data_IF_190792682164
#
_entry.id   IF_190792682164
#
_cell.length_a   1.000
_cell.length_b   1.000
_cell.length_c   1.000
_cell.angle_alpha   90.00
_cell.angle_beta   90.00
_cell.angle_gamma   90.00
#
_symmetry.space_group_name_H-M   'P 1'
#
loop_
_entity.id
_entity.type
_entity.pdbx_description
1 polymer ?
#
# COMPACT_ATOMS: atom_id res chain seq x y z
N UNK A 1 3.62 -20.52 -9.58
CA UNK A 1 3.95 -20.90 -8.43
C UNK A 1 2.68 -20.34 -7.29
N UNK A 2 2.23 -21.29 -6.04
CA UNK A 2 1.25 -20.93 -5.57
C UNK A 2 1.19 -19.84 -4.32
N UNK A 3 0.56 -18.65 -4.77
CA UNK A 3 0.70 -17.41 -3.31
C UNK A 3 0.50 -18.26 -2.37
N UNK A 4 1.38 -18.34 -1.27
CA UNK A 4 0.47 -18.44 0.19
C UNK A 4 -0.32 -17.00 0.22
N UNK A 5 -1.33 -17.48 1.26
CA UNK A 5 -2.39 -16.57 1.38
C UNK A 5 -1.80 -15.44 2.46
N UNK A 6 -0.93 -15.10 2.34
CA UNK A 6 -0.16 -14.03 3.26
C UNK A 6 -0.75 -12.75 2.76
N UNK A 7 -1.93 -12.41 3.31
CA UNK A 7 -2.11 -10.84 2.65
C UNK A 7 -1.89 -9.65 4.11
N UNK A 8 -1.36 -10.18 5.19
CA UNK A 8 -1.34 -9.00 5.63
C UNK A 8 0.28 -8.06 5.67
N UNK A 9 0.21 -6.82 5.82
CA UNK A 9 1.58 -6.27 5.81
C UNK A 9 2.60 -6.81 6.54
N UNK A 10 2.05 -7.23 7.92
CA UNK A 10 3.37 -8.27 8.52
C UNK A 10 3.30 -9.87 8.17
N UNK A 11 2.88 -10.43 7.14
CA UNK A 11 3.69 -11.90 6.69
C UNK A 11 4.02 -11.33 5.83
N UNK A 12 4.13 -10.26 5.13
CA UNK A 12 4.90 -10.03 3.93
C UNK A 12 6.36 -9.27 4.61
N UNK A 13 6.17 -8.67 5.44
CA UNK A 13 7.21 -8.47 6.09
C UNK A 13 8.29 -9.40 6.74
N UNK A 14 7.36 -10.66 7.61
CA UNK A 14 8.03 -11.82 8.01
C UNK A 14 8.61 -12.17 7.03
N UNK A 15 8.08 -12.47 5.87
CA UNK A 15 8.73 -13.38 4.63
C UNK A 15 9.88 -12.96 4.45
N UNK A 16 9.68 -11.11 4.21
CA UNK A 16 11.07 -10.59 3.72
C UNK A 16 12.21 -10.53 4.39
N UNK A 17 11.73 -10.44 5.55
CA UNK A 17 13.12 -10.43 6.72
C UNK A 17 13.68 -11.82 7.08
N UNK A 18 12.58 -13.38 6.92
CA UNK A 18 13.11 -14.66 6.89
C UNK A 18 14.30 -14.79 5.83
N UNK A 19 14.02 -14.03 4.50
CA UNK A 19 14.81 -14.54 3.31
C UNK A 19 16.05 -13.50 3.74
N UNK A 20 15.82 -12.10 4.00
CA UNK A 20 17.04 -11.40 4.27
C UNK A 20 18.02 -12.61 5.35
N UNK A 21 17.56 -12.78 6.60
CA UNK A 21 17.92 -13.75 7.82
C UNK A 21 19.10 -15.11 6.93
N UNK A 22 18.08 -15.75 5.95
CA UNK A 22 18.64 -16.99 5.05
C UNK A 22 19.33 -16.62 4.10
N UNK A 23 19.93 -15.42 3.60
CA UNK A 23 20.81 -15.06 2.33
C UNK A 23 21.84 -15.71 2.91
N UNK A 24 22.65 -16.41 1.92
CA UNK A 24 24.02 -16.57 1.72
C UNK A 24 24.84 -15.61 1.55
N UNK A 25 24.73 -14.28 1.58
CA UNK A 25 25.27 -12.98 1.54
C UNK A 25 26.17 -12.53 2.77
N UNK A 26 27.43 -11.88 2.55
CA UNK A 26 28.14 -12.04 3.63
C UNK A 26 27.77 -10.73 4.19
N UNK A 27 27.20 -9.73 3.49
CA UNK A 27 26.59 -8.12 4.33
C UNK A 27 25.31 -8.17 3.79
N UNK A 28 24.69 -7.70 4.72
CA UNK A 28 23.40 -7.08 5.20
C UNK A 28 23.14 -6.37 3.89
N UNK A 29 23.63 -5.61 3.56
CA UNK A 29 23.27 -4.99 1.90
C UNK A 29 23.53 -5.51 0.99
N UNK A 30 24.47 -6.49 0.99
CA UNK A 30 24.06 -7.98 0.19
C UNK A 30 22.73 -8.86 0.31
N UNK A 31 22.70 -9.05 1.33
CA UNK A 31 21.28 -10.06 1.79
C UNK A 31 20.10 -9.15 1.40
N UNK A 32 20.25 -8.10 1.54
CA UNK A 32 18.84 -7.39 1.58
C UNK A 32 19.09 -6.70 -0.35
N UNK A 33 20.65 -7.05 -1.28
CA UNK A 33 20.31 -6.84 -2.64
C UNK A 33 19.59 -7.94 -3.14
N UNK A 34 19.93 -8.95 -2.37
CA UNK A 34 19.74 -10.55 -3.12
C UNK A 34 18.10 -10.84 -2.84
N UNK A 35 17.37 -9.88 -1.73
CA UNK A 35 15.89 -10.65 -1.66
C UNK A 35 14.98 -9.42 -1.99
N UNK A 36 15.60 -7.68 -2.50
CA UNK A 36 14.68 -7.04 -3.24
C UNK A 36 14.99 -7.04 -4.93
N UNK A 37 16.37 -7.65 -5.03
CA UNK A 37 16.62 -7.72 -6.62
C UNK A 37 17.11 -6.89 -7.11
N UNK A 38 17.81 -5.70 -6.12
CA UNK A 38 17.94 -4.98 -6.53
C UNK A 38 19.60 -3.96 -6.03
N UNK A 39 20.16 -3.67 -6.94
CA UNK A 39 21.41 -3.35 -6.37
C UNK A 39 21.87 -2.18 -5.03
N UNK A 40 22.53 -2.39 -4.22
CA UNK A 40 22.47 -1.54 -3.27
C UNK A 40 22.79 -0.32 -3.20
N UNK A 41 22.40 0.88 -2.81
CA UNK A 41 22.85 2.07 -3.32
C UNK A 41 22.52 2.74 -4.60
N UNK A 42 21.09 1.91 -5.21
CA UNK A 42 20.70 2.39 -6.34
C UNK A 42 19.39 2.79 -5.88
N UNK A 43 18.43 3.88 -6.83
CA UNK A 43 17.56 4.82 -6.80
C UNK A 43 16.12 3.44 -6.75
N UNK A 44 16.25 2.28 -7.68
CA UNK A 44 15.24 1.07 -7.31
C UNK A 44 15.50 0.38 -6.22
N UNK A 45 16.82 0.09 -5.02
CA UNK A 45 16.65 -0.35 -3.87
C UNK A 45 16.13 0.74 -2.97
N UNK A 46 16.73 2.00 -2.96
CA UNK A 46 15.83 2.22 -2.17
C UNK A 46 14.27 2.22 -2.13
N UNK A 47 13.73 2.24 -3.61
CA UNK A 47 12.53 2.32 -3.60
C UNK A 47 11.74 1.52 -2.91
N UNK A 48 12.55 0.03 -3.39
CA UNK A 48 11.76 -1.12 -2.75
C UNK A 48 12.33 -1.43 -1.22
N UNK A 49 13.07 -0.47 -1.01
CA UNK A 49 13.11 -0.53 0.45
C UNK A 49 12.48 0.51 1.32
N UNK A 50 12.47 1.35 0.74
CA UNK A 50 11.24 1.88 1.25
C UNK A 50 9.22 1.37 1.19
N UNK A 51 9.41 0.98 0.48
CA UNK A 51 8.13 -0.60 0.67
C UNK A 51 8.12 -1.22 2.08
N UNK A 52 9.58 -2.06 2.17
CA UNK A 52 9.47 -2.62 3.02
C UNK A 52 9.12 -1.90 4.30
N UNK A 53 9.75 -0.56 5.05
CA UNK A 53 9.76 0.15 5.52
C UNK A 53 8.47 0.84 5.77
N UNK A 54 7.50 0.56 4.49
CA UNK A 54 6.13 1.15 4.48
C UNK A 54 5.14 -0.07 4.94
N UNK A 55 5.63 -1.44 4.77
CA UNK A 55 4.85 -2.58 5.45
C UNK A 55 4.95 -2.72 6.88
N UNK A 56 6.36 -2.84 7.98
CA UNK A 56 6.59 -2.03 8.76
C UNK A 56 5.17 -1.43 9.32
N UNK A 57 5.58 0.52 9.13
CA UNK A 57 4.47 1.02 9.11
C UNK A 57 2.83 0.74 9.34
N UNK A 58 2.63 -0.37 8.33
CA UNK A 58 1.45 -0.74 8.06
C UNK A 58 0.98 -1.47 9.03
N UNK A 59 2.23 -2.85 9.35
CA UNK A 59 1.67 -3.26 10.08
C UNK A 59 1.88 -2.59 12.03
N UNK A 60 2.10 -1.48 12.15
CA UNK A 60 1.72 -0.56 12.92
C UNK A 60 0.72 -0.18 13.11
N UNK A 61 -0.07 0.46 12.00
CA UNK A 61 -1.50 0.77 11.82
C UNK A 61 -2.25 0.17 12.02
N UNK A 62 -2.37 -1.73 11.67
CA UNK A 62 -2.76 -2.38 11.85
C UNK A 62 -3.02 -2.93 13.34
N UNK A 63 -1.81 -2.92 14.13
CA UNK A 63 -2.24 -2.95 15.57
C UNK A 63 -2.98 -2.43 16.29
N UNK A 64 -3.19 -1.11 15.90
CA UNK A 64 -3.83 -0.36 16.65
C UNK A 64 -5.27 -0.50 16.26
N UNK A 65 -5.95 -1.16 15.29
CA UNK A 65 -7.16 -1.50 14.92
C UNK A 65 -7.53 -3.42 16.07
N UNK A 66 -6.35 -3.61 16.50
CA UNK A 66 -6.50 -4.55 17.48
C UNK A 66 -7.53 -4.19 18.45
N UNK A 67 -7.99 -5.35 19.32
CA UNK A 67 -8.37 -5.09 20.56
C UNK A 67 -7.02 -5.53 21.83
N UNK A 68 -7.50 -3.85 22.68
CA UNK A 68 -6.76 -3.11 23.68
C UNK A 68 -5.37 -4.30 24.43
N UNK A 69 -6.14 -5.54 24.27
CA UNK A 69 -5.12 -6.66 25.44
C UNK A 69 -4.30 -7.01 24.08
N UNK A 70 -4.41 -6.82 22.79
CA UNK A 70 -3.37 -8.25 22.02
C UNK A 70 -2.79 -7.10 21.58
N UNK A 71 -3.24 -5.81 21.53
CA UNK A 71 -2.70 -4.76 20.86
C UNK A 71 -1.57 -4.24 21.90
N UNK A 72 -1.31 -4.44 22.95
CA UNK A 72 -0.34 -3.80 24.03
C UNK A 72 0.59 -4.91 23.77
N UNK A 73 -0.03 -6.18 23.75
CA UNK A 73 1.22 -7.53 23.65
C UNK A 73 1.98 -7.58 22.66
N UNK A 74 1.97 -6.99 21.19
CA UNK A 74 2.19 -7.02 19.75
C UNK A 74 3.48 -5.86 19.57
N UNK A 75 3.00 -4.61 20.66
CA UNK A 75 3.68 -3.59 20.10
C UNK A 75 4.60 -3.15 21.63
N UNK A 76 5.39 -4.26 22.34
CA UNK A 76 5.97 -4.58 22.86
C UNK A 76 7.53 -4.98 22.30
N UNK A 77 6.82 -5.55 20.91
CA UNK A 77 7.99 -6.37 19.66
C UNK A 77 8.46 -5.34 18.28
N UNK A 78 7.44 -4.08 18.27
CA UNK A 78 7.68 -3.08 17.48
C UNK A 78 8.92 -2.52 17.46
N UNK A 79 9.58 -2.02 18.41
CA UNK A 79 10.80 -1.64 18.26
C UNK A 79 12.42 -2.47 17.76
N UNK A 80 12.25 -4.23 18.01
CA UNK A 80 12.46 -5.10 17.51
C UNK A 80 12.36 -5.04 16.39
N UNK A 81 11.26 -5.11 15.78
CA UNK A 81 10.78 -5.25 14.10
C UNK A 81 11.81 -4.09 13.23
N UNK A 82 11.90 -3.01 13.80
CA UNK A 82 12.24 -1.78 13.15
C UNK A 82 13.44 -1.70 13.56
N UNK A 83 14.29 -2.23 14.27
CA UNK A 83 15.60 -2.46 14.51
C UNK A 83 16.25 -3.28 13.16
N UNK A 84 15.39 -4.71 13.03
CA UNK A 84 15.40 -5.59 11.85
C UNK A 84 15.44 -4.98 10.54
N UNK A 85 14.41 -4.16 10.46
CA UNK A 85 14.45 -3.86 9.16
C UNK A 85 15.16 -1.97 9.09
N UNK A 86 15.19 -1.46 10.01
CA UNK A 86 16.09 -0.71 9.28
C UNK A 86 17.80 0.09 9.94
N UNK A 87 17.70 -1.33 11.00
CA UNK A 87 19.01 -1.26 11.73
C UNK A 87 20.11 -0.50 11.89
N UNK A 88 19.92 0.79 12.47
CA UNK A 88 20.24 1.99 13.20
C UNK A 88 21.47 2.01 12.76
N UNK A 89 21.87 1.07 14.20
CA UNK A 89 23.26 0.73 15.11
C UNK A 89 24.07 0.21 14.07
N UNK A 90 23.87 -0.57 13.16
CA UNK A 90 25.03 -1.21 12.37
C UNK A 90 25.25 -0.79 10.90
N UNK A 91 26.49 -0.86 11.00
CA UNK A 91 26.97 -1.14 9.53
C UNK A 91 26.70 -1.94 8.09
N UNK A 92 25.89 -1.71 7.49
CA UNK A 92 25.38 -2.49 6.63
C UNK A 92 26.23 -3.43 5.58
N UNK A 93 27.47 -2.94 5.38
CA UNK A 93 28.80 -3.84 4.63
C UNK A 93 29.47 -4.36 6.01
N UNK A 94 29.36 -4.46 7.21
CA UNK A 94 30.08 -5.33 7.93
C UNK A 94 29.84 -6.63 7.36
N UNK A 95 30.90 -7.32 6.99
CA UNK A 95 31.30 -8.84 7.04
C UNK A 95 31.17 -9.84 7.84
N UNK A 96 31.66 -8.99 9.15
CA UNK A 96 31.62 -9.58 10.41
C UNK A 96 31.02 -10.48 11.23
N UNK A 97 29.73 -9.32 10.91
CA UNK A 97 28.46 -9.57 11.81
C UNK A 97 27.97 -10.49 11.22
N UNK A 98 26.93 -11.43 11.90
CA UNK A 98 25.97 -12.16 11.48
C UNK A 98 24.50 -11.88 11.21
N UNK A 99 24.06 -11.49 10.26
CA UNK A 99 22.38 -11.20 10.42
C UNK A 99 21.27 -11.87 10.68
N UNK A 100 21.91 -12.76 11.46
CA UNK A 100 20.97 -13.92 12.07
C UNK A 100 20.99 -13.43 13.47
N UNK A 101 22.21 -13.08 13.94
CA UNK A 101 22.14 -12.18 15.70
C UNK A 101 21.48 -10.85 15.87
N UNK A 102 20.99 -10.11 13.97
CA UNK A 102 20.05 -9.13 14.28
C UNK A 102 18.81 -9.34 14.16
N UNK A 103 18.63 -10.69 13.12
CA UNK A 103 16.96 -11.12 13.05
C UNK A 103 16.75 -12.60 13.62
N UNK A 104 17.00 -12.75 14.68
CA UNK A 104 16.37 -14.27 15.21
C UNK A 104 15.29 -14.34 15.41
N UNK A 105 14.82 -15.97 15.25
CA UNK A 105 13.67 -16.51 15.31
C UNK A 105 12.47 -16.23 16.27
N UNK A 106 13.01 -15.87 17.54
CA UNK A 106 11.90 -15.01 18.36
C UNK A 106 11.14 -14.04 17.60
N UNK A 107 12.04 -13.11 17.09
CA UNK A 107 11.43 -11.89 16.58
C UNK A 107 10.54 -12.32 15.52
N UNK A 108 10.90 -13.31 14.49
CA UNK A 108 10.04 -13.61 13.22
C UNK A 108 8.90 -14.53 13.66
N UNK A 109 9.00 -15.72 15.42
CA UNK A 109 8.18 -15.75 15.34
C UNK A 109 6.76 -14.93 15.90
N UNK A 110 7.18 -13.87 16.77
CA UNK A 110 6.19 -12.69 16.92
C UNK A 110 5.71 -12.19 15.86
N UNK A 111 6.31 -11.87 14.75
CA UNK A 111 5.68 -11.10 13.97
C UNK A 111 4.81 -12.13 12.77
N UNK A 112 5.15 -13.41 12.98
CA UNK A 112 4.48 -14.16 12.21
C UNK A 112 3.22 -14.37 13.37
N UNK A 113 3.26 -14.62 14.54
CA UNK A 113 2.14 -14.49 15.35
C UNK A 113 1.36 -13.45 15.22
N UNK A 114 1.73 -12.26 14.90
CA UNK A 114 1.38 -10.54 15.24
C UNK A 114 0.14 -10.61 14.11
N UNK A 115 0.91 -11.35 12.95
CA UNK A 115 0.37 -11.40 11.48
C UNK A 115 -0.84 -12.24 11.54
N UNK A 116 -0.98 -13.42 11.93
CA UNK A 116 -1.87 -14.64 12.19
C UNK A 116 -3.50 -13.58 13.24
N UNK A 117 -2.79 -12.64 13.90
CA UNK A 117 -4.15 -11.70 14.78
C UNK A 117 -4.58 -11.08 14.23
N UNK A 118 -3.62 -10.05 13.04
CA UNK A 118 -4.25 -9.23 12.15
C UNK A 118 -4.83 -9.70 10.91
N UNK A 119 -4.62 -10.99 10.56
CA UNK A 119 -5.64 -11.62 9.23
C UNK A 119 -6.94 -12.12 10.39
N UNK A 120 -6.48 -12.80 11.61
CA UNK A 120 -8.11 -12.91 11.88
C UNK A 120 -9.13 -12.34 12.37
N UNK A 121 -8.59 -10.61 12.83
CA UNK A 121 -9.36 -10.00 12.91
C UNK A 121 -9.75 -8.77 11.90
N UNK A 122 -9.32 -8.82 11.05
CA UNK A 122 -9.19 -7.56 9.84
C UNK A 122 -9.17 -8.38 8.13
N UNK A 123 -9.25 -9.32 8.45
CA UNK A 123 -9.43 -10.35 7.31
C UNK A 123 -11.17 -9.83 6.52
N UNK A 124 -10.93 -9.35 4.96
CA UNK A 124 -11.40 -8.80 3.78
C UNK A 124 -11.72 -7.21 4.03
N UNK A 125 -10.58 -6.49 5.14
CA UNK A 125 -10.43 -5.14 4.69
C UNK A 125 -8.81 -4.89 4.09
N UNK A 126 -8.38 -3.34 3.94
CA UNK A 126 -7.49 -3.18 3.61
C UNK A 126 -5.98 -3.93 4.20
N UNK A 127 -6.30 -4.02 5.43
CA UNK A 127 -5.49 -4.61 6.34
C UNK A 127 -4.65 -5.98 5.83
N UNK A 128 -6.17 -6.90 5.10
CA UNK A 128 -5.83 -8.42 4.84
C UNK A 128 -6.92 -9.00 4.29
N UNK A 129 -6.42 -7.81 2.85
CA UNK A 129 -7.31 -8.18 1.65
C UNK A 129 -7.70 -9.80 1.09
N UNK A 130 -8.15 -10.45 0.62
CA UNK A 130 -8.95 -12.13 0.47
C UNK A 130 -8.37 -11.89 -0.91
N UNK A 131 -8.84 -11.28 -2.36
CA UNK A 131 -8.38 -11.84 -3.31
C UNK A 131 -6.65 -11.61 -3.86
N UNK A 132 -6.17 -12.09 -4.75
CA UNK A 132 -5.31 -11.91 -5.30
C UNK A 132 -5.06 -11.35 -7.11
N UNK A 133 -6.07 -11.33 -7.05
CA UNK A 133 -6.53 -10.84 -8.98
C UNK A 133 -6.87 -9.22 -8.41
N UNK A 134 -5.65 -8.49 -9.08
CA UNK A 134 -4.93 -6.87 -9.44
C UNK A 134 -5.43 -6.21 -10.72
N UNK A 135 -5.71 -6.89 -11.75
CA UNK A 135 -5.90 -6.76 -12.89
C UNK A 135 -6.95 -5.63 -13.40
N UNK A 136 -7.76 -5.70 -12.37
CA UNK A 136 -8.45 -4.46 -12.86
C UNK A 136 -8.60 -3.02 -11.93
N UNK A 137 -7.59 -3.26 -10.81
CA UNK A 137 -7.08 -2.51 -9.87
C UNK A 137 -6.09 -1.87 -11.34
N UNK A 138 -5.10 -2.40 -11.73
CA UNK A 138 -4.15 -1.76 -12.49
C UNK A 138 -4.89 -1.21 -13.60
N UNK A 139 -5.82 -1.54 -14.37
CA UNK A 139 -6.32 -1.37 -15.63
C UNK A 139 -6.81 -0.10 -15.19
N UNK A 140 -7.65 0.46 -14.11
CA UNK A 140 -8.21 1.31 -13.10
C UNK A 140 -7.10 2.60 -13.41
N UNK A 141 -6.35 2.32 -12.74
CA UNK A 141 -5.12 2.93 -12.42
C UNK A 141 -4.66 3.67 -13.96
N UNK A 142 -4.44 2.93 -15.07
CA UNK A 142 -3.68 3.17 -16.12
C UNK A 142 -5.11 4.52 -16.83
N UNK A 143 -6.55 4.39 -16.74
CA UNK A 143 -6.98 4.57 -17.06
C UNK A 143 -7.77 6.14 -16.46
N UNK A 144 -7.47 6.25 -15.40
CA UNK A 144 -6.95 7.54 -14.57
C UNK A 144 -6.00 8.33 -14.99
N UNK A 145 -4.64 7.69 -15.15
CA UNK A 145 -3.41 8.36 -15.74
C UNK A 145 -3.62 8.54 -16.89
N UNK A 146 -4.49 8.47 -18.05
CA UNK A 146 -5.07 8.62 -19.12
C UNK A 146 -5.86 10.03 -19.19
N UNK A 147 -6.70 9.98 -18.38
CA UNK A 147 -7.93 10.53 -17.94
C UNK A 147 -6.78 11.94 -17.37
N UNK A 148 -6.36 12.06 -16.65
CA UNK A 148 -5.60 13.40 -15.95
C UNK A 148 -4.18 13.78 -17.08
N UNK A 149 -3.24 13.07 -18.06
CA UNK A 149 -3.03 13.74 -19.27
C UNK A 149 -3.74 14.39 -20.44
N UNK A 150 -4.83 14.57 -20.37
CA UNK A 150 -5.85 14.61 -21.07
C UNK A 150 -6.55 16.22 -20.09
N UNK A 151 -6.17 16.40 -18.78
CA UNK A 151 -6.89 17.56 -18.73
C UNK A 151 -5.67 18.88 -18.51
N UNK A 152 -6.73 20.06 -18.76
CA UNK A 152 -5.20 21.18 -18.98
C UNK A 152 -5.13 21.66 -17.59
N UNK A 153 -4.97 22.74 -17.50
CA UNK A 153 -4.26 23.49 -16.45
C UNK A 153 -5.46 24.20 -16.06
N UNK A 154 -6.59 24.66 -16.82
CA UNK A 154 -7.88 25.04 -16.53
C UNK A 154 -8.51 24.45 -15.72
N UNK A 155 -8.77 23.42 -15.97
CA UNK A 155 -9.52 21.99 -15.00
C UNK A 155 -9.02 21.38 -13.80
N UNK A 156 -7.18 21.53 -13.91
CA UNK A 156 -6.83 20.85 -12.28
C UNK A 156 -5.03 21.42 -12.69
N UNK A 157 -4.62 21.99 -11.72
CA UNK A 157 -3.50 22.66 -11.78
C UNK A 157 -2.54 21.42 -11.70
N UNK A 158 -1.95 22.08 -12.58
CA UNK A 158 -0.51 21.19 -12.99
C UNK A 158 0.72 20.20 -11.76
N UNK A 159 0.89 21.20 -10.65
CA UNK A 159 1.49 20.17 -9.43
C UNK A 159 0.47 19.44 -8.88
N UNK A 160 -1.27 18.99 -8.65
CA UNK A 160 -1.43 18.28 -8.00
C UNK A 160 -1.93 17.34 -8.84
N UNK A 161 -1.99 17.45 -10.90
CA UNK A 161 -2.12 16.09 -11.41
C UNK A 161 -1.37 15.75 -11.60
N UNK A 162 0.01 16.33 -11.55
CA UNK A 162 1.54 15.18 -11.69
C UNK A 162 1.38 14.65 -10.20
N UNK A 163 1.04 14.87 -9.37
CA UNK A 163 0.81 14.37 -7.86
C UNK A 163 0.27 13.32 -8.15
N UNK A 164 -0.80 13.14 -8.22
CA UNK A 164 -2.20 12.51 -8.86
C UNK A 164 -1.48 11.07 -9.79
N UNK A 165 -1.27 11.40 -10.73
CA UNK A 165 -0.04 10.76 -11.89
C UNK A 165 0.92 9.83 -11.17
N UNK A 166 1.78 10.55 -10.52
CA UNK A 166 2.77 10.10 -9.57
C UNK A 166 2.45 8.95 -8.39
N UNK A 167 1.27 9.22 -7.67
CA UNK A 167 0.74 7.76 -7.09
C UNK A 167 0.15 7.27 -7.47
N UNK A 168 -0.94 7.36 -8.53
CA UNK A 168 -1.06 6.33 -9.50
C UNK A 168 -0.40 5.24 -10.29
N UNK A 169 0.49 5.50 -10.97
CA UNK A 169 2.07 5.01 -11.18
C UNK A 169 3.01 4.23 -10.03
N UNK A 170 2.75 4.92 -8.72
CA UNK A 170 2.94 3.92 -8.00
C UNK A 170 2.20 2.81 -7.67
N UNK A 171 1.13 2.99 -7.24
CA UNK A 171 -0.22 2.15 -7.38
C UNK A 171 0.00 0.35 -8.64
N UNK A 172 0.26 1.19 -9.79
CA UNK A 172 0.67 0.21 -10.83
C UNK A 172 2.12 -0.92 -10.43
N UNK A 173 2.91 0.02 -10.10
CA UNK A 173 4.20 -0.58 -10.18
C UNK A 173 4.14 -1.27 -8.37
N UNK A 174 3.42 -0.95 -7.42
CA UNK A 174 3.14 -2.12 -6.36
C UNK A 174 2.07 -3.28 -7.11
N UNK A 175 0.65 -3.10 -7.99
CA UNK A 175 0.41 -4.16 -8.34
C UNK A 175 1.54 -5.18 -9.10
N UNK A 176 2.75 -4.75 -9.83
CA UNK A 176 3.53 -5.45 -10.32
C UNK A 176 4.55 -6.03 -9.52
N UNK A 177 4.49 -5.63 -8.18
CA UNK A 177 5.20 -6.42 -7.14
C UNK A 177 4.70 -6.39 -6.17
N UNK A 178 3.06 -7.23 -6.40
CA UNK A 178 2.34 -7.69 -5.27
C UNK A 178 2.93 -8.70 -4.95
N UNK A 179 4.14 -9.52 -5.68
CA UNK A 179 4.60 -11.31 -5.36
C UNK A 179 5.60 -10.56 -4.16
N UNK A 180 6.46 -9.82 -4.10
CA UNK A 180 7.49 -9.12 -3.02
C UNK A 180 6.64 -8.35 -2.00
N UNK A 181 5.48 -7.66 -2.34
CA UNK A 181 5.03 -6.39 -0.77
C UNK A 181 3.72 -6.69 -0.21
N UNK A 182 3.02 -7.63 -1.31
CA UNK A 182 1.53 -8.40 -0.89
C UNK A 182 0.62 -7.17 -1.11
N UNK A 183 -0.65 -7.94 -1.10
CA UNK A 183 -2.00 -7.29 -1.08
C UNK A 183 -2.19 -5.99 -0.41
N UNK A 184 -2.01 -6.42 0.89
CA UNK A 184 -2.02 -5.31 2.04
C UNK A 184 -2.04 -3.69 1.38
N UNK A 185 -0.32 -4.14 1.05
CA UNK A 185 0.27 -3.15 0.64
C UNK A 185 -0.10 -2.06 -0.44
N UNK A 186 -0.59 -2.98 -1.43
CA UNK A 186 -1.51 -2.39 -3.10
C UNK A 186 -2.44 -1.85 -2.47
N UNK A 187 -3.64 -2.47 -1.38
CA UNK A 187 -4.83 -2.00 -1.24
C UNK A 187 -5.10 -1.02 -0.51
N UNK A 188 -3.46 0.06 0.61
CA UNK A 188 -3.74 0.58 0.96
C UNK A 188 -3.43 2.02 0.92
N UNK A 189 -2.30 1.54 -0.58
CA UNK A 189 -1.84 2.44 -1.77
C UNK A 189 -3.16 3.16 -2.40
N UNK A 190 -3.81 1.79 -2.91
CA UNK A 190 -5.14 1.93 -3.43
C UNK A 190 -6.02 3.22 -2.83
N UNK A 191 -6.26 3.38 -1.74
CA UNK A 191 -6.87 3.59 -1.18
C UNK A 191 -5.90 4.80 -0.36
N UNK A 192 -5.13 5.29 -0.46
CA UNK A 192 -4.47 6.70 -0.18
C UNK A 192 -4.76 7.20 -1.47
N UNK A 193 -4.23 7.11 -2.89
CA UNK A 193 -4.86 7.43 -3.79
C UNK A 193 -6.18 7.74 -3.81
N UNK A 194 -7.42 7.16 -3.79
CA UNK A 194 -8.81 6.81 -3.78
C UNK A 194 -9.22 8.50 -2.88
N UNK A 195 -8.53 8.69 -1.61
CA UNK A 195 -8.89 9.77 -1.03
C UNK A 195 -7.90 10.82 -1.71
N UNK A 196 -6.84 10.71 -2.15
CA UNK A 196 -6.17 12.16 -2.70
C UNK A 196 -7.33 12.34 -4.26
N UNK A 197 -7.67 11.61 -4.93
CA UNK A 197 -8.42 11.88 -5.71
C UNK A 197 -9.89 12.20 -5.50
N UNK A 198 -10.55 11.72 -4.13
CA UNK A 198 -11.77 12.35 -3.76
C UNK A 198 -11.11 14.06 -3.25
N UNK A 199 -10.26 14.39 -2.22
CA UNK A 199 -9.96 15.51 -2.39
C UNK A 199 -9.52 16.89 -3.45
N UNK A 200 -9.20 16.02 -4.46
CA UNK A 200 -8.45 17.07 -5.75
C UNK A 200 -9.65 17.47 -6.53
N UNK A 201 -10.79 16.51 -6.49
CA UNK A 201 -12.42 16.65 -6.53
C UNK A 201 -12.63 18.48 -6.50
N UNK A 202 -12.43 18.69 -4.96
CA UNK A 202 -13.03 19.71 -4.58
C UNK A 202 -12.08 20.62 -4.77
N UNK A 203 -11.48 20.55 -5.67
CA UNK A 203 -9.94 21.72 -6.38
C UNK A 203 -10.36 21.75 -7.74
N UNK A 204 -10.66 20.95 -8.42
CA UNK A 204 -11.16 20.74 -10.12
C UNK A 204 -11.67 21.67 -10.16
N UNK A 205 -12.07 23.01 -11.11
CA UNK A 205 -12.79 24.29 -11.50
C UNK A 205 -12.84 23.96 -13.12
N UNK A 206 -13.83 24.20 -13.40
CA UNK A 206 -14.55 24.65 -14.97
C UNK A 206 -14.36 23.37 -15.69
N UNK A 207 -14.26 22.31 -14.89
CA UNK A 207 -14.27 20.97 -15.64
C UNK A 207 -15.04 20.67 -16.87
N UNK A 208 -14.70 20.62 -18.03
CA UNK A 208 -15.73 19.91 -18.87
C UNK A 208 -16.72 19.11 -18.86
N UNK A 209 -17.65 18.82 -19.13
CA UNK A 209 -18.76 17.75 -19.20
C UNK A 209 -18.50 16.27 -19.38
N UNK A 210 -17.45 16.63 -20.46
CA UNK A 210 -17.30 15.24 -20.91
C UNK A 210 -15.91 14.43 -19.79
N UNK A 211 -15.13 15.95 -19.50
CA UNK A 211 -14.32 15.25 -18.63
C UNK A 211 -14.75 14.64 -16.70
N UNK A 212 -15.78 15.54 -16.80
CA UNK A 212 -16.49 15.50 -15.23
C UNK A 212 -17.48 14.29 -15.19
N UNK A 213 -17.76 13.96 -16.61
CA UNK A 213 -18.33 12.47 -16.97
C UNK A 213 -17.20 11.27 -16.36
N UNK A 214 -16.39 11.21 -17.30
CA UNK A 214 -15.04 10.68 -16.97
C UNK A 214 -14.75 10.47 -15.80
N UNK A 215 -14.20 11.56 -14.70
CA UNK A 215 -14.14 11.45 -13.52
C UNK A 215 -14.82 10.34 -12.63
N UNK A 216 -15.92 10.89 -12.92
CA UNK A 216 -16.89 10.01 -12.14
C UNK A 216 -16.93 8.67 -12.12
N UNK A 217 -16.76 7.81 -13.72
CA UNK A 217 -17.07 6.74 -14.08
C UNK A 217 -15.66 6.01 -13.57
N UNK A 218 -14.43 6.67 -13.73
CA UNK A 218 -13.02 6.14 -13.26
C UNK A 218 -13.24 5.65 -11.82
N UNK A 219 -13.86 6.90 -11.09
CA UNK A 219 -13.56 7.16 -9.62
C UNK A 219 -14.36 5.94 -9.13
N UNK A 220 -15.68 5.59 -9.38
CA UNK A 220 -16.62 4.62 -9.28
C UNK A 220 -15.72 3.28 -9.37
N UNK A 221 -15.22 3.29 -10.77
CA UNK A 221 -14.58 2.10 -11.32
C UNK A 221 -13.46 1.39 -10.06
N UNK A 222 -12.55 2.81 -9.81
CA UNK A 222 -11.28 2.44 -9.10
C UNK A 222 -11.86 2.00 -7.77
N UNK A 223 -13.25 3.03 -7.03
CA UNK A 223 -13.17 1.74 -5.43
C UNK A 223 -14.02 0.77 -6.06
N UNK A 224 -15.20 0.79 -6.92
CA UNK A 224 -15.31 -1.27 -7.16
C UNK A 224 -14.13 -1.76 -7.16
N UNK A 225 -13.22 -1.53 -8.20
CA UNK A 225 -12.01 -2.64 -8.01
C UNK A 225 -11.55 -2.77 -6.93
N UNK A 226 -11.14 -2.01 -5.91
CA UNK A 226 -10.47 -2.12 -4.90
C UNK A 226 -11.40 -2.76 -3.50
N UNK A 227 -12.80 -2.62 -3.59
CA UNK A 227 -13.89 -3.41 -3.03
C UNK A 227 -13.69 -4.79 -2.97
N UNK A 228 -13.75 -5.02 -4.80
CA UNK A 228 -13.63 -6.53 -5.19
C UNK A 228 -12.58 -7.14 -4.67
N UNK A 229 -11.55 -6.47 -4.99
CA UNK A 229 -9.98 -6.95 -4.62
C UNK A 229 -10.09 -7.63 -2.70
N UNK A 230 -10.35 -6.22 -2.14
CA UNK A 230 -10.32 -6.89 -0.57
C UNK A 230 -11.38 -7.71 -0.32
N UNK A 231 -12.38 -7.88 -0.93
CA UNK A 231 -13.67 -9.08 -1.09
C UNK A 231 -14.56 -8.66 0.43
N UNK A 232 -14.21 -7.40 0.82
CA UNK A 232 -15.71 -6.52 1.81
C UNK A 232 -16.66 -7.08 1.52
N UNK A 233 -17.31 -7.43 2.46
CA UNK A 233 -18.90 -7.63 2.87
C UNK A 233 -19.37 -6.78 3.60
N UNK A 234 -20.30 -6.03 4.10
CA UNK A 234 -21.33 -4.93 3.79
C UNK A 234 -21.12 -3.51 4.38
N UNK A 235 -19.80 -3.60 4.83
CA UNK A 235 -19.07 -1.97 5.73
C UNK A 235 -19.13 -0.91 4.17
N UNK A 236 -18.95 -1.08 3.43
CA UNK A 236 -18.93 0.03 2.09
C UNK A 236 -20.18 0.26 1.56
N UNK A 237 -21.24 -0.20 2.27
CA UNK A 237 -22.61 0.75 1.71
C UNK A 237 -22.43 2.39 2.23
N UNK A 238 -21.69 2.09 3.43
CA UNK A 238 -21.35 3.61 3.75
C UNK A 238 -20.84 4.09 3.08
N UNK A 239 -19.41 3.92 2.40
CA UNK A 239 -18.46 4.42 1.72
C UNK A 239 -18.79 4.36 0.57
N UNK A 240 -18.83 3.72 -0.21
CA UNK A 240 -19.70 4.05 -1.78
C UNK A 240 -21.29 5.16 -1.66
N UNK A 241 -22.11 5.13 -0.59
CA UNK A 241 -23.06 6.35 -0.14
C UNK A 241 -21.90 7.32 -0.25
N UNK A 242 -21.03 7.79 0.54
CA UNK A 242 -20.55 8.57 1.14
C UNK A 242 -19.40 9.08 -0.06
N UNK A 243 -19.05 7.93 -1.03
CA UNK A 243 -18.37 8.36 -2.41
C UNK A 243 -19.47 9.24 -3.08
N UNK A 244 -20.88 8.55 -3.52
CA UNK A 244 -22.01 8.81 -3.59
C UNK A 244 -22.43 10.13 -3.53
N UNK A 245 -22.26 10.80 -2.21
CA UNK A 245 -22.83 11.75 -1.71
C UNK A 245 -21.67 12.82 -1.81
N UNK A 246 -20.67 12.11 -1.59
CA UNK A 246 -19.27 13.39 -2.67
C UNK A 246 -19.60 13.96 -3.83
N UNK A 247 -19.90 12.71 -4.55
CA UNK A 247 -20.04 13.30 -6.47
C UNK A 247 -21.25 13.69 -6.39
N UNK A 248 -22.38 13.91 -5.29
CA UNK A 248 -23.36 14.30 -5.59
C UNK A 248 -23.41 15.80 -5.11
N UNK A 249 -22.67 16.39 -4.38
CA UNK A 249 -21.91 17.49 -3.60
C UNK A 249 -20.72 17.84 -5.12
N UNK A 250 -20.07 17.56 -5.74
CA UNK A 250 -19.86 17.82 -7.08
C UNK A 250 -20.38 18.06 -7.89
N UNK A 251 -21.36 17.11 -8.26
CA UNK A 251 -22.26 17.66 -9.09
C UNK A 251 -23.54 18.86 -8.99
N UNK A 252 -23.85 19.41 -8.10
CA UNK A 252 -24.45 20.38 -7.48
C UNK A 252 -23.61 21.52 -7.16
N UNK A 253 -22.60 21.54 -6.81
CA UNK A 253 -21.64 22.65 -7.06
C UNK A 253 -21.50 23.36 -8.50
N UNK A 254 -21.66 22.44 -9.56
CA UNK A 254 -21.23 22.74 -11.01
C UNK A 254 -22.58 23.01 -11.15
N UNK A 255 -23.76 22.67 -10.53
CA UNK A 255 -25.16 23.29 -11.40
C UNK A 255 -25.80 24.42 -10.60
N UNK A 256 -25.23 25.17 -9.29
CA UNK A 256 -25.92 26.51 -9.20
C UNK A 256 -24.76 27.54 -9.81
N UNK A 257 -23.77 27.58 -10.33
CA UNK A 257 -23.69 28.42 -10.97
C UNK A 257 -24.08 29.03 -12.28
N UNK A 258 -25.32 29.13 -12.03
CA UNK A 258 -26.57 29.27 -13.72
C UNK A 258 -27.27 30.65 -13.26
#
# INVERSE_FOLDING_TARGET
MSFSSDNTAAHNLHTLLSRVRNSTESTIAGSWSAVLEAEWGTLEFTRRHTEVVALLQLTMQQLVALPERQRIRCERHVSAWWYAVMQPVTNWMDETRLVRSIIDDDKLDHLESTADLISGHLVGSNAAPRSTDLEQMRSTCHEWVDLLTTMDETEISGPVRDQLISQLRHVIWLVDHAGTFGGARVAEEASTVIGSLAQASASVVNMQEESASRWKKAFLALVTACVVFNQASPIFQESITAGEQIVKEITSAIGDDR
#
